data_IF_366222369956
#
_entry.id   IF_366222369956
#
_cell.length_a   1.000
_cell.length_b   1.000
_cell.length_c   1.000
_cell.angle_alpha   90.00
_cell.angle_beta   90.00
_cell.angle_gamma   90.00
#
_symmetry.space_group_name_H-M   'P 1'
#
loop_
_entity.id
_entity.type
_entity.pdbx_description
1 polymer ?
#
# COMPACT_ATOMS: atom_id res chain seq x y z
N UNK A 1 -38.39 -24.22 -17.57
CA UNK A 1 -37.81 -24.32 -19.00
C UNK A 1 -36.11 -23.89 -18.20
N UNK A 2 -35.77 -25.05 -18.37
CA UNK A 2 -34.73 -25.50 -17.98
C UNK A 2 -33.04 -24.46 -18.28
N UNK A 3 -32.12 -23.89 -18.09
CA UNK A 3 -31.17 -23.62 -18.55
C UNK A 3 -30.24 -24.05 -16.98
N UNK A 4 -29.56 -25.77 -17.43
CA UNK A 4 -27.94 -25.95 -17.10
C UNK A 4 -27.00 -25.21 -17.67
N UNK A 5 -26.04 -24.69 -16.19
CA UNK A 5 -25.02 -23.93 -15.97
C UNK A 5 -23.93 -24.89 -16.00
N UNK A 6 -23.24 -24.88 -17.40
CA UNK A 6 -21.82 -25.72 -17.54
C UNK A 6 -21.17 -24.58 -18.37
N UNK A 7 -20.05 -24.28 -17.22
CA UNK A 7 -19.02 -23.33 -17.77
C UNK A 7 -17.57 -23.96 -16.71
N UNK A 8 -17.04 -25.33 -17.16
CA UNK A 8 -15.25 -25.60 -16.87
C UNK A 8 -14.05 -24.37 -17.81
N UNK A 9 -13.38 -23.39 -17.14
CA UNK A 9 -12.54 -22.60 -17.36
C UNK A 9 -11.04 -22.84 -16.42
N UNK A 10 -10.71 -24.14 -16.89
CA UNK A 10 -8.70 -23.75 -16.50
C UNK A 10 -8.47 -22.57 -17.35
N UNK A 11 -7.61 -21.93 -17.04
CA UNK A 11 -6.58 -20.86 -17.32
C UNK A 11 -5.17 -22.04 -17.55
N UNK A 12 -4.88 -22.85 -18.82
CA UNK A 12 -3.65 -23.45 -19.05
C UNK A 12 -2.50 -21.70 -19.21
N UNK A 13 -1.62 -21.51 -18.67
CA UNK A 13 -0.76 -21.11 -18.80
C UNK A 13 -0.28 -21.38 -20.50
N UNK A 14 0.00 -19.95 -21.51
CA UNK A 14 1.49 -20.07 -22.75
C UNK A 14 0.60 -19.22 -22.80
N UNK A 15 1.54 -18.08 -23.41
CA UNK A 15 1.49 -16.91 -24.74
C UNK A 15 1.24 -15.72 -24.22
N UNK A 16 2.35 -14.64 -23.47
CA UNK A 16 2.23 -13.18 -24.06
C UNK A 16 2.60 -12.93 -25.40
N UNK A 17 1.46 -13.03 -26.11
CA UNK A 17 1.48 -12.43 -27.37
C UNK A 17 1.30 -10.76 -27.41
N UNK A 18 2.79 -9.97 -27.44
CA UNK A 18 3.55 -8.77 -27.46
C UNK A 18 2.35 -8.13 -28.94
N UNK A 19 1.28 -7.04 -28.61
CA UNK A 19 0.26 -6.56 -29.31
C UNK A 19 1.03 -5.13 -29.72
N UNK A 20 1.29 -5.58 -31.28
CA UNK A 20 2.01 -4.42 -31.61
C UNK A 20 0.96 -3.22 -32.10
N UNK A 21 0.91 -2.09 -32.08
CA UNK A 21 0.26 -0.69 -32.16
C UNK A 21 0.64 -0.13 -33.41
N UNK A 22 0.02 -0.82 -34.19
CA UNK A 22 -0.17 0.36 -35.96
C UNK A 22 -0.76 1.28 -36.57
N UNK A 23 -0.19 2.17 -37.05
CA UNK A 23 -1.30 3.35 -37.70
C UNK A 23 -0.67 4.85 -37.12
N UNK A 24 -0.07 5.85 -37.24
CA UNK A 24 -0.30 6.16 -39.06
C UNK A 24 0.81 7.39 -38.83
N UNK A 25 1.77 7.53 -39.80
CA UNK A 25 1.78 8.50 -40.65
C UNK A 25 3.00 9.87 -40.33
N UNK A 26 3.42 10.46 -41.09
CA UNK A 26 3.86 11.72 -41.97
C UNK A 26 4.53 13.04 -40.53
N UNK A 27 5.57 13.06 -40.61
CA UNK A 27 6.02 14.42 -40.24
C UNK A 27 7.20 14.36 -41.37
N UNK A 28 7.51 15.37 -42.08
CA UNK A 28 8.40 15.53 -42.90
C UNK A 28 9.63 16.32 -42.36
N UNK A 29 11.12 16.03 -42.73
CA UNK A 29 12.59 16.89 -42.76
C UNK A 29 12.33 17.75 -43.64
N UNK A 30 12.42 19.16 -42.88
CA UNK A 30 12.83 19.96 -43.82
C UNK A 30 14.50 20.50 -43.72
N UNK A 31 15.37 20.29 -44.73
CA UNK A 31 16.56 20.81 -44.99
C UNK A 31 16.37 22.11 -45.42
N UNK A 32 17.27 23.04 -44.80
CA UNK A 32 17.31 24.72 -45.65
C UNK A 32 18.78 24.23 -46.84
N UNK A 33 18.18 24.88 -47.78
CA UNK A 33 18.93 24.80 -48.74
C UNK A 33 19.11 27.04 -49.16
N UNK A 34 19.95 27.74 -49.43
CA UNK A 34 20.09 28.81 -49.20
C UNK A 34 21.43 28.93 -50.65
N UNK A 35 20.64 29.36 -51.42
CA UNK A 35 21.49 30.11 -52.59
C UNK A 35 22.09 31.33 -53.13
N UNK A 36 23.08 31.41 -53.94
CA UNK A 36 23.02 32.60 -54.54
C UNK A 36 23.87 33.72 -53.95
N UNK A 37 24.96 34.50 -54.37
CA UNK A 37 25.35 34.34 -55.40
C UNK A 37 26.85 35.32 -55.80
N UNK A 38 27.73 35.68 -57.02
CA UNK A 38 28.34 36.52 -57.45
C UNK A 38 29.62 36.87 -57.21
N UNK A 39 30.76 37.01 -57.92
CA UNK A 39 31.93 37.55 -58.42
C UNK A 39 33.49 36.56 -58.85
N UNK A 40 33.59 37.41 -60.05
CA UNK A 40 34.32 37.05 -61.20
C UNK A 40 35.68 36.76 -61.10
N UNK A 41 36.83 36.03 -61.90
CA UNK A 41 37.74 36.93 -62.32
C UNK A 41 39.36 36.27 -62.28
N UNK A 42 39.63 35.42 -63.35
CA UNK A 42 41.15 35.21 -63.97
C UNK A 42 42.65 34.78 -63.36
N UNK A 43 42.99 34.15 -63.78
CA UNK A 43 44.74 33.98 -64.74
C UNK A 43 45.65 33.49 -63.55
N UNK A 44 46.47 32.77 -64.31
CA UNK A 44 48.06 31.71 -63.88
C UNK A 44 49.42 32.54 -64.40
N UNK A 45 50.74 31.82 -64.25
CA UNK A 45 51.36 31.16 -63.13
C UNK A 45 52.32 31.66 -62.55
N UNK A 46 53.37 30.77 -61.58
CA UNK A 46 54.61 30.71 -61.50
C UNK A 46 55.81 31.31 -60.40
N UNK A 47 55.99 30.98 -58.96
CA UNK A 47 57.45 30.47 -59.37
C UNK A 47 57.92 30.21 -58.10
N UNK A 48 59.11 29.60 -57.86
CA UNK A 48 60.23 28.71 -57.03
C UNK A 48 60.96 29.44 -56.34
N UNK A 49 61.41 28.55 -55.20
CA UNK A 49 62.88 28.48 -54.24
C UNK A 49 62.63 29.75 -53.06
N UNK A 50 62.99 29.29 -52.01
CA UNK A 50 64.42 29.15 -51.25
C UNK A 50 63.85 28.75 -49.76
N UNK A 51 64.87 27.81 -49.63
CA UNK A 51 64.90 26.77 -48.78
C UNK A 51 66.88 26.88 -48.50
N UNK A 52 67.11 27.14 -47.35
CA UNK A 52 67.91 26.27 -46.58
C UNK A 52 68.32 26.84 -45.63
N UNK A 53 68.26 26.90 -44.27
CA UNK A 53 69.12 27.24 -43.28
C UNK A 53 68.47 27.44 -41.52
N UNK A 54 66.94 26.78 -41.96
CA UNK A 54 66.34 26.96 -40.44
C UNK A 54 65.97 25.48 -40.20
N UNK A 55 67.02 24.63 -40.51
CA UNK A 55 66.69 23.28 -39.66
C UNK A 55 67.61 22.29 -39.07
N UNK A 56 68.10 23.36 -37.98
CA UNK A 56 69.35 22.34 -36.96
C UNK A 56 68.87 22.56 -35.50
N UNK A 57 67.79 23.77 -35.55
CA UNK A 57 67.14 24.31 -33.99
C UNK A 57 65.71 23.89 -33.73
N UNK A 58 65.02 23.45 -35.08
CA UNK A 58 63.96 22.87 -34.66
C UNK A 58 63.30 21.54 -34.35
N UNK A 59 64.58 20.67 -34.51
CA UNK A 59 63.81 19.19 -34.17
C UNK A 59 64.04 18.80 -32.58
N UNK A 60 64.86 19.48 -32.15
CA UNK A 60 64.70 19.66 -30.39
C UNK A 60 63.89 19.63 -29.49
N UNK A 61 63.42 20.82 -30.42
CA UNK A 61 62.13 21.93 -30.03
C UNK A 61 60.15 21.04 -30.40
N UNK A 62 60.61 20.31 -31.43
CA UNK A 62 59.64 19.20 -31.98
C UNK A 62 59.34 18.13 -31.19
N UNK A 63 60.45 17.69 -30.60
CA UNK A 63 60.68 16.56 -29.87
C UNK A 63 60.09 16.68 -28.03
N UNK A 64 60.37 17.65 -27.95
CA UNK A 64 59.86 18.08 -26.61
C UNK A 64 58.22 18.03 -26.33
N UNK A 65 58.42 19.50 -27.09
CA UNK A 65 56.75 19.60 -27.52
C UNK A 65 55.44 18.49 -27.34
N UNK A 66 56.49 17.27 -28.73
CA UNK A 66 55.52 15.72 -28.88
C UNK A 66 55.38 14.79 -27.40
N UNK A 67 56.84 15.03 -26.58
CA UNK A 67 56.93 14.49 -25.16
C UNK A 67 55.38 15.22 -24.68
N UNK A 68 55.82 16.37 -24.41
CA UNK A 68 55.14 17.35 -23.37
C UNK A 68 53.59 17.06 -23.99
N UNK A 69 53.02 16.80 -25.39
CA UNK A 69 51.94 16.29 -25.73
C UNK A 69 51.39 15.13 -25.44
N UNK A 70 52.00 14.37 -25.71
CA UNK A 70 51.70 13.06 -25.01
C UNK A 70 51.70 12.83 -23.22
N UNK A 71 52.62 13.84 -22.58
CA UNK A 71 52.11 13.25 -21.24
C UNK A 71 50.64 14.22 -20.86
N UNK A 72 49.92 15.23 -21.18
CA UNK A 72 49.28 15.98 -21.27
C UNK A 72 48.17 15.03 -21.77
N UNK A 73 47.79 14.37 -22.97
CA UNK A 73 46.76 13.46 -23.57
C UNK A 73 46.71 12.17 -22.33
N UNK A 74 48.10 11.74 -22.10
CA UNK A 74 47.81 10.75 -20.85
C UNK A 74 47.29 10.91 -19.45
N UNK A 75 47.53 12.75 -19.10
CA UNK A 75 46.43 12.92 -17.66
C UNK A 75 45.17 13.23 -18.49
N UNK A 76 44.90 13.89 -19.45
CA UNK A 76 43.54 14.00 -19.66
C UNK A 76 42.76 12.37 -19.82
N UNK A 77 43.12 11.54 -20.39
CA UNK A 77 42.19 10.45 -20.18
C UNK A 77 41.99 9.89 -18.67
N UNK A 78 43.56 9.87 -17.87
CA UNK A 78 43.33 9.56 -16.51
C UNK A 78 42.32 10.21 -16.01
N UNK A 79 42.53 11.56 -15.84
CA UNK A 79 40.92 12.34 -15.22
C UNK A 79 39.44 12.24 -15.95
N UNK A 80 39.70 11.47 -17.19
CA UNK A 80 38.45 11.40 -17.99
C UNK A 80 37.83 9.85 -16.97
N UNK A 81 38.89 8.99 -16.64
CA UNK A 81 38.73 7.54 -16.26
C UNK A 81 38.25 7.60 -15.03
N UNK A 82 38.80 8.61 -14.19
CA UNK A 82 38.25 9.09 -13.27
C UNK A 82 37.40 9.39 -12.76
N UNK A 83 36.79 10.48 -13.94
CA UNK A 83 35.35 10.90 -13.95
C UNK A 83 34.62 10.17 -13.83
N UNK A 84 34.42 9.34 -14.98
CA UNK A 84 33.93 7.70 -15.54
C UNK A 84 33.32 6.87 -14.06
N UNK A 85 34.66 6.78 -13.18
CA UNK A 85 34.42 6.09 -12.47
C UNK A 85 33.73 6.83 -11.24
N UNK A 86 33.70 7.91 -10.74
CA UNK A 86 32.79 9.15 -10.21
C UNK A 86 31.63 8.90 -10.33
N UNK A 87 31.17 9.20 -11.61
CA UNK A 87 29.72 9.08 -12.13
C UNK A 87 28.95 7.22 -12.33
N UNK A 88 29.93 6.49 -11.67
CA UNK A 88 29.54 4.83 -11.52
C UNK A 88 29.16 5.24 -10.54
N UNK A 89 30.31 5.47 -9.71
CA UNK A 89 29.74 5.50 -7.83
C UNK A 89 28.77 6.29 -7.81
N UNK A 90 28.12 7.45 -7.83
CA UNK A 90 27.17 8.09 -8.19
C UNK A 90 25.82 7.39 -8.68
N UNK A 91 25.74 6.65 -9.14
CA UNK A 91 24.61 6.19 -10.12
C UNK A 91 24.27 5.07 -9.21
N UNK A 92 25.16 4.17 -8.55
CA UNK A 92 25.44 2.92 -7.70
C UNK A 92 24.39 4.10 -5.79
N UNK A 93 25.08 4.50 -5.72
CA UNK A 93 24.84 5.16 -4.58
C UNK A 93 23.24 5.79 -4.80
N UNK A 94 22.78 6.56 -5.91
CA UNK A 94 21.43 6.42 -6.69
C UNK A 94 20.54 5.45 -6.31
N UNK A 95 20.94 4.16 -6.90
CA UNK A 95 19.98 3.07 -7.28
C UNK A 95 19.74 2.12 -5.94
N UNK A 96 21.33 2.05 -5.25
CA UNK A 96 21.28 1.82 -3.59
C UNK A 96 19.71 2.76 -2.78
N UNK A 97 20.15 4.17 -2.81
CA UNK A 97 19.01 5.07 -2.26
C UNK A 97 17.71 4.82 -2.97
N UNK A 98 17.40 4.32 -3.81
CA UNK A 98 16.00 4.53 -4.21
C UNK A 98 15.84 2.99 -4.05
N UNK A 99 16.16 2.00 -4.40
CA UNK A 99 16.03 0.43 -3.57
C UNK A 99 16.06 0.61 -1.80
N UNK A 100 16.35 1.42 -1.63
CA UNK A 100 16.43 1.08 0.40
C UNK A 100 14.91 2.36 0.51
N UNK A 101 14.75 3.55 -0.55
CA UNK A 101 12.89 4.14 -0.42
C UNK A 101 12.19 2.93 -0.95
N UNK A 102 12.10 2.52 -1.78
CA UNK A 102 11.49 1.23 -2.30
C UNK A 102 11.53 0.13 -1.48
N UNK A 103 12.16 0.04 -0.58
CA UNK A 103 12.36 -1.17 0.72
C UNK A 103 11.16 -0.28 1.81
N UNK A 104 11.50 0.93 1.96
CA UNK A 104 10.68 1.24 3.36
C UNK A 104 9.33 1.17 2.54
N UNK A 105 9.13 1.77 1.43
CA UNK A 105 7.64 1.99 0.78
C UNK A 105 6.26 0.61 1.16
N UNK A 106 7.27 -0.90 0.77
CA UNK A 106 6.59 -1.92 0.78
C UNK A 106 5.95 -2.51 2.33
N UNK A 107 6.44 -0.99 3.38
CA UNK A 107 6.51 -1.39 4.90
C UNK A 107 4.45 -0.79 4.56
N UNK A 108 3.95 0.17 3.81
CA UNK A 108 2.46 0.38 3.55
C UNK A 108 1.72 -0.51 3.13
N UNK A 109 0.29 -0.95 3.97
CA UNK A 109 -0.49 -1.88 3.07
C UNK A 109 -1.27 -1.00 1.76
N UNK A 110 -0.72 -1.36 0.38
CA UNK A 110 -1.18 -0.83 -1.28
C UNK A 110 -2.97 -1.88 -1.39
N UNK A 111 -3.37 -1.12 -0.30
CA UNK A 111 -5.03 -1.67 -0.35
C UNK A 111 -5.80 -0.17 -0.22
N UNK A 112 -5.46 0.95 -0.23
CA UNK A 112 -5.84 2.06 -0.25
C UNK A 112 -6.53 2.70 -1.13
N UNK A 113 -5.91 2.08 -2.44
CA UNK A 113 -6.79 2.39 -3.59
C UNK A 113 -6.79 1.13 -4.84
N UNK A 114 -8.20 1.21 -5.31
CA UNK A 114 -8.04 -0.04 -6.19
C UNK A 114 -9.21 0.52 -7.76
N UNK A 115 -9.07 -0.57 -8.57
CA UNK A 115 -9.86 0.16 -10.00
C UNK A 115 -10.96 -0.96 -10.39
N UNK A 116 -11.61 -1.00 -10.16
CA UNK A 116 -12.96 -2.56 -10.31
C UNK A 116 -13.72 -2.10 -12.08
N UNK A 117 -13.14 -3.14 -12.92
CA UNK A 117 -14.51 -3.07 -14.22
C UNK A 117 -14.87 -4.60 -13.99
N UNK A 118 -16.03 -4.24 -14.07
CA UNK A 118 -17.29 -5.33 -13.91
C UNK A 118 -18.32 -5.32 -15.31
N UNK A 119 -18.19 -6.25 -15.62
CA UNK A 119 -18.82 -6.25 -16.73
C UNK A 119 -20.63 -6.60 -16.52
N UNK A 120 -21.52 -6.25 -17.11
CA UNK A 120 -22.77 -6.77 -17.09
C UNK A 120 -23.03 -8.18 -16.85
N UNK A 121 -23.67 -8.96 -15.62
CA UNK A 121 -24.29 -10.14 -15.80
C UNK A 121 -23.28 -10.34 -14.65
N UNK A 122 -21.60 -9.65 -14.14
CA UNK A 122 -21.14 -10.47 -13.06
C UNK A 122 -21.48 -10.19 -11.36
N UNK A 123 -20.79 -11.34 -10.65
CA UNK A 123 -21.78 -11.52 -9.54
C UNK A 123 -20.44 -11.83 -9.16
N UNK A 124 -20.34 -11.63 -8.06
CA UNK A 124 -19.27 -11.15 -6.27
C UNK A 124 -20.47 -12.03 -5.26
N UNK A 125 -19.69 -13.27 -5.03
CA UNK A 125 -20.48 -14.28 -4.12
C UNK A 125 -20.36 -13.64 -2.64
N UNK A 126 -21.42 -14.35 -1.45
CA UNK A 126 -21.21 -13.23 -0.69
C UNK A 126 -20.04 -13.45 0.39
N UNK A 127 -19.07 -12.59 0.88
CA UNK A 127 -17.74 -12.66 1.41
C UNK A 127 -17.66 -11.66 2.56
N UNK A 128 -16.92 -11.64 2.93
CA UNK A 128 -16.01 -10.55 4.40
C UNK A 128 -14.96 -9.98 3.39
N UNK A 129 -14.64 -8.49 3.59
CA UNK A 129 -13.42 -8.06 2.71
C UNK A 129 -12.28 -8.52 3.55
N UNK A 130 -10.98 -8.49 3.01
CA UNK A 130 -9.60 -8.64 3.93
C UNK A 130 -9.45 -8.40 4.95
N UNK A 131 -9.68 -9.31 5.96
CA UNK A 131 -9.52 -9.10 7.37
C UNK A 131 -10.35 -8.26 8.32
N UNK A 132 -11.23 -8.50 7.61
CA UNK A 132 -12.57 -7.54 8.14
C UNK A 132 -12.73 -6.31 7.80
N UNK A 133 -11.35 -5.68 6.86
CA UNK A 133 -11.50 -4.44 6.40
C UNK A 133 -12.58 -3.34 6.17
N UNK A 134 -12.84 -2.02 6.80
CA UNK A 134 -13.14 -1.57 6.10
C UNK A 134 -13.35 -0.99 4.76
N UNK A 135 -14.66 -0.50 4.08
CA UNK A 135 -14.34 -0.50 2.32
C UNK A 135 -14.81 0.87 2.51
N UNK A 136 -14.23 1.62 1.28
CA UNK A 136 -14.96 2.72 0.72
C UNK A 136 -14.85 2.37 -1.33
N UNK A 137 -16.01 3.12 -1.67
CA UNK A 137 -16.08 2.35 -3.12
C UNK A 137 -17.51 3.52 -3.70
N UNK A 138 -16.71 4.56 -4.83
CA UNK A 138 -16.93 5.45 -5.35
C UNK A 138 -17.46 4.80 -6.48
N UNK A 139 -19.05 4.57 -7.27
CA UNK A 139 -19.19 4.22 -8.62
C UNK A 139 -19.12 5.34 -9.65
N UNK A 140 -18.58 5.42 -10.24
CA UNK A 140 -17.89 6.27 -11.83
C UNK A 140 -18.85 5.78 -12.88
N UNK A 141 -19.29 4.36 -13.06
CA UNK A 141 -19.86 4.33 -14.76
C UNK A 141 -20.81 3.34 -13.63
N UNK A 142 -22.13 2.83 -14.60
CA UNK A 142 -23.05 1.95 -14.95
C UNK A 142 -23.40 1.69 -13.27
N UNK A 143 -24.37 0.88 -12.55
CA UNK A 143 -24.62 -0.11 -11.44
C UNK A 143 -24.31 -1.05 -10.63
N UNK A 144 -24.23 -1.04 -9.59
CA UNK A 144 -24.02 -2.06 -8.78
C UNK A 144 -25.36 -2.35 -7.64
N UNK A 145 -25.68 -3.69 -7.53
CA UNK A 145 -26.75 -4.56 -6.48
C UNK A 145 -25.75 -4.87 -5.20
N UNK A 146 -25.97 -4.37 -3.83
CA UNK A 146 -24.94 -5.11 -3.21
C UNK A 146 -25.68 -5.56 -2.00
N UNK A 147 -25.92 -6.99 -1.33
CA UNK A 147 -26.38 -7.56 -0.68
C UNK A 147 -25.64 -7.74 1.03
N UNK A 148 -25.80 -7.05 1.60
CA UNK A 148 -25.31 -6.66 2.44
C UNK A 148 -26.36 -8.08 3.49
N UNK A 149 -25.61 -8.54 4.67
CA UNK A 149 -25.96 -9.79 5.95
C UNK A 149 -25.40 -9.55 7.11
N UNK A 150 -26.02 -8.62 8.10
CA UNK A 150 -25.10 -8.47 9.61
C UNK A 150 -23.91 -9.89 10.06
N UNK A 151 -22.91 -9.23 10.53
CA UNK A 151 -22.07 -10.20 11.25
C UNK A 151 -22.34 -10.77 12.26
N UNK A 152 -23.66 -11.24 11.96
CA UNK A 152 -23.75 -12.20 13.39
C UNK A 152 -22.97 -13.52 13.61
N UNK A 153 -23.49 -14.30 14.56
CA UNK A 153 -22.40 -15.23 15.33
C UNK A 153 -23.10 -16.54 14.49
N UNK A 154 -24.16 -16.52 13.74
CA UNK A 154 -25.49 -17.51 13.11
C UNK A 154 -24.43 -17.51 11.94
N UNK A 155 -24.51 -15.93 10.99
CA UNK A 155 -24.51 -15.58 10.01
C UNK A 155 -22.65 -15.92 9.34
N UNK A 156 -22.02 -15.99 10.55
CA UNK A 156 -20.62 -15.72 10.34
C UNK A 156 -20.21 -17.96 10.22
N UNK A 157 -21.07 -18.35 11.12
CA UNK A 157 -21.07 -19.38 11.24
C UNK A 157 -21.47 -20.46 9.59
N UNK A 158 -22.39 -19.80 9.36
CA UNK A 158 -23.19 -20.29 8.06
C UNK A 158 -22.31 -19.82 7.10
N UNK A 159 -21.18 -18.94 6.65
CA UNK A 159 -20.12 -18.36 6.01
C UNK A 159 -19.27 -19.24 6.03
N UNK A 160 -18.44 -19.75 7.56
CA UNK A 160 -17.29 -20.62 7.37
C UNK A 160 -17.86 -22.02 7.12
N UNK A 161 -18.75 -22.97 7.52
CA UNK A 161 -19.29 -23.80 7.27
C UNK A 161 -19.20 -23.82 5.22
N UNK A 162 -20.05 -22.79 4.68
CA UNK A 162 -19.78 -23.08 3.32
C UNK A 162 -18.55 -22.59 2.33
N UNK A 163 -17.42 -22.27 3.15
CA UNK A 163 -16.32 -22.37 2.62
C UNK A 163 -15.54 -23.83 2.59
N UNK A 164 -16.08 -24.47 3.27
CA UNK A 164 -15.62 -25.94 3.60
C UNK A 164 -16.93 -26.92 3.02
N UNK A 165 -17.86 -26.79 2.18
CA UNK A 165 -18.74 -27.47 1.97
C UNK A 165 -18.52 -27.54 0.39
N UNK A 166 -18.34 -28.51 -0.39
CA UNK A 166 -18.45 -29.66 -1.19
C UNK A 166 -19.64 -29.14 -2.42
N UNK A 167 -20.62 -28.66 -1.86
CA UNK A 167 -22.13 -28.39 -2.35
C UNK A 167 -22.43 -27.12 -3.16
N UNK A 168 -20.69 -26.13 -2.68
CA UNK A 168 -21.33 -24.72 -2.85
C UNK A 168 -21.39 -24.03 -3.78
N UNK A 169 -21.34 -25.47 -4.95
CA UNK A 169 -21.81 -24.75 -6.38
C UNK A 169 -23.60 -25.08 -6.67
N UNK A 170 -23.82 -25.44 -5.72
CA UNK A 170 -25.36 -25.86 -6.16
C UNK A 170 -26.36 -24.77 -5.47
N UNK A 171 -25.71 -24.44 -4.26
CA UNK A 171 -27.14 -23.74 -3.40
C UNK A 171 -26.32 -21.82 -2.90
N UNK A 172 -27.49 -21.01 -3.42
CA UNK A 172 -26.88 -19.76 -3.12
C UNK A 172 -27.01 -19.67 -1.55
N UNK A 173 -25.69 -19.13 -1.37
CA UNK A 173 -25.68 -18.58 0.45
C UNK A 173 -26.37 -17.54 1.22
N UNK A 174 -27.26 -16.77 0.12
CA UNK A 174 -27.98 -15.56 0.64
C UNK A 174 -29.13 -16.35 1.00
N UNK A 175 -29.87 -17.92 0.84
CA UNK A 175 -30.87 -18.26 0.89
C UNK A 175 -31.02 -18.53 2.63
N UNK A 176 -29.75 -18.78 3.40
CA UNK A 176 -29.44 -19.45 4.20
C UNK A 176 -29.24 -18.13 5.96
N UNK A 177 -28.26 -17.12 5.19
CA UNK A 177 -28.20 -16.12 5.88
C UNK A 177 -29.18 -15.12 6.22
N UNK A 178 -29.50 -14.36 7.44
CA UNK A 178 -30.34 -13.66 8.09
C UNK A 178 -29.74 -12.42 7.78
N UNK A 179 -31.49 -11.15 8.13
CA UNK A 179 -31.36 -9.97 7.46
C UNK A 179 -30.44 -9.56 6.28
N UNK A 180 -30.73 -10.17 5.26
CA UNK A 180 -30.76 -9.77 4.16
C UNK A 180 -31.06 -8.71 3.64
N UNK A 181 -30.22 -7.46 3.10
CA UNK A 181 -30.67 -6.17 2.71
C UNK A 181 -30.13 -5.96 1.43
N UNK A 182 -30.88 -5.56 0.46
CA UNK A 182 -30.30 -5.34 -1.05
C UNK A 182 -30.26 -3.43 -0.99
N UNK A 183 -29.12 -3.37 -1.37
CA UNK A 183 -28.79 -1.61 -1.77
C UNK A 183 -28.69 -1.51 -3.13
N UNK A 184 -28.97 -0.83 -3.81
CA UNK A 184 -29.24 -0.27 -5.47
C UNK A 184 -27.81 0.92 -5.40
N UNK A 185 -27.00 0.60 -5.90
CA UNK A 185 -26.04 1.96 -6.46
C UNK A 185 -25.96 2.03 -8.03
N UNK A 186 -25.80 3.69 -7.94
CA UNK A 186 -25.74 4.48 -9.37
C UNK A 186 -24.63 5.22 -9.56
N UNK A 187 -24.16 5.55 -10.38
CA UNK A 187 -23.00 5.97 -10.68
C UNK A 187 -22.85 7.73 -10.52
N UNK A 188 -22.30 8.16 -9.71
CA UNK A 188 -22.03 9.41 -8.79
C UNK A 188 -21.90 8.91 -6.95
N UNK A 189 -22.37 7.89 -6.94
CA UNK A 189 -22.90 7.24 -5.68
C UNK A 189 -21.52 6.80 -4.67
N UNK A 190 -21.31 6.74 -3.14
CA UNK A 190 -20.28 6.80 -3.13
C UNK A 190 -21.27 5.59 -1.54
N UNK A 191 -20.12 4.30 -1.45
CA UNK A 191 -20.29 3.49 -0.07
C UNK A 191 -19.02 3.58 0.42
N UNK A 192 -19.41 3.76 1.96
CA UNK A 192 -18.55 3.45 2.88
C UNK A 192 -19.44 2.34 3.50
N UNK A 193 -18.57 1.05 4.02
CA UNK A 193 -19.07 -0.07 4.12
C UNK A 193 -18.17 -0.06 5.92
N UNK A 194 -19.04 -0.77 6.57
CA UNK A 194 -18.08 -1.04 8.18
C UNK A 194 -17.24 -2.30 7.82
N UNK A 195 -15.93 -2.54 8.23
CA UNK A 195 -15.39 -3.77 8.47
C UNK A 195 -16.00 -4.98 9.82
N UNK A 196 -15.98 -5.75 8.47
CA UNK A 196 -16.86 -7.52 8.67
C UNK A 196 -18.16 -7.61 8.20
N UNK A 197 -18.52 -6.96 7.14
CA UNK A 197 -20.30 -7.06 6.66
C UNK A 197 -20.03 -8.03 5.68
N UNK A 198 -20.89 -8.89 5.87
CA UNK A 198 -20.95 -9.78 4.95
C UNK A 198 -21.36 -9.25 3.47
N UNK A 199 -21.16 -9.30 2.47
CA UNK A 199 -21.67 -9.02 1.28
C UNK A 199 -21.70 -9.34 0.20
N UNK A 200 -22.83 -9.51 -0.65
CA UNK A 200 -22.53 -9.77 -2.50
C UNK A 200 -22.62 -8.41 -3.05
N UNK A 201 -21.94 -8.85 -4.37
CA UNK A 201 -22.02 -7.88 -5.23
C UNK A 201 -22.32 -8.39 -6.66
N UNK A 202 -23.63 -8.09 -7.48
CA UNK A 202 -24.41 -8.08 -8.44
C UNK A 202 -24.18 -6.57 -9.26
N UNK A 203 -23.67 -7.04 -10.94
CA UNK A 203 -23.22 -6.01 -11.76
C UNK A 203 -24.62 -5.73 -12.76
N UNK A 204 -25.61 -5.26 -13.19
CA UNK A 204 -26.50 -5.47 -14.00
C UNK A 204 -26.19 -5.21 -14.95
N UNK A 205 -24.99 -3.68 -15.49
CA UNK A 205 -24.84 -3.47 -16.39
C UNK A 205 -22.87 -3.28 -16.55
N UNK A 206 -22.07 -3.22 -17.20
CA UNK A 206 -21.10 -2.43 -17.33
C UNK A 206 -20.98 -1.70 -16.37
N UNK A 207 -19.79 -1.54 -15.49
CA UNK A 207 -19.64 -0.44 -14.29
C UNK A 207 -18.03 -0.35 -14.01
N UNK A 208 -17.63 0.91 -13.62
CA UNK A 208 -16.80 1.21 -13.08
C UNK A 208 -16.69 1.64 -11.76
N UNK A 209 -15.76 1.01 -11.37
CA UNK A 209 -15.91 1.54 -9.82
C UNK A 209 -14.16 1.65 -8.83
N UNK A 210 -14.26 2.74 -8.48
CA UNK A 210 -13.12 2.93 -7.66
C UNK A 210 -13.23 2.98 -5.81
N UNK A 211 -11.97 2.39 -5.53
CA UNK A 211 -12.96 2.22 -3.84
C UNK A 211 -11.14 1.82 -3.02
N UNK A 212 -11.30 1.93 -1.80
CA UNK A 212 -9.88 1.29 -1.04
C UNK A 212 -10.60 0.15 0.45
N UNK A 213 -9.85 -0.70 0.99
CA UNK A 213 -9.81 -1.43 2.07
C UNK A 213 -9.22 -0.27 3.23
N UNK A 214 -9.56 -0.11 4.66
CA UNK A 214 -9.02 0.12 5.25
C UNK A 214 -9.16 -0.26 6.67
N UNK A 215 -8.50 -0.28 7.68
CA UNK A 215 -8.72 -0.58 9.00
C UNK A 215 -9.44 0.50 10.06
N UNK A 216 -10.00 0.41 10.54
CA UNK A 216 -10.52 1.40 12.17
C UNK A 216 -10.59 1.33 13.23
N UNK A 217 -10.61 1.98 14.31
CA UNK A 217 -10.93 1.52 15.74
C UNK A 217 -12.06 1.18 16.18
N UNK A 218 -13.34 1.76 15.35
CA UNK A 218 -14.69 1.16 15.53
C UNK A 218 -15.10 -0.35 14.95
N UNK A 219 -14.32 -1.43 14.09
CA UNK A 219 -14.21 -2.28 13.59
C UNK A 219 -13.42 -3.32 14.46
N UNK A 220 -12.76 -3.08 15.27
CA UNK A 220 -11.39 -3.69 15.79
C UNK A 220 -12.17 -5.17 16.04
N UNK A 221 -13.25 -5.48 16.90
CA UNK A 221 -13.51 -6.75 17.24
C UNK A 221 -13.87 -7.21 16.16
N UNK A 222 -14.42 -7.11 14.80
CA UNK A 222 -15.15 -7.46 13.57
C UNK A 222 -13.72 -7.73 12.76
N UNK A 223 -12.56 -6.63 12.73
CA UNK A 223 -11.40 -6.91 11.99
C UNK A 223 -10.89 -7.96 12.55
N UNK A 224 -10.60 -8.34 13.82
CA UNK A 224 -9.80 -9.37 14.47
C UNK A 224 -10.57 -10.94 14.51
N UNK A 225 -11.86 -10.84 14.61
CA UNK A 225 -13.32 -12.16 13.78
C UNK A 225 -12.93 -12.68 12.51
N UNK A 226 -12.91 -11.73 11.78
CA UNK A 226 -12.69 -12.17 10.27
C UNK A 226 -11.12 -12.63 9.99
N UNK A 227 -9.88 -11.82 10.98
CA UNK A 227 -8.59 -12.00 10.46
C UNK A 227 -8.60 -13.55 11.00
N UNK A 228 -8.78 -14.07 11.89
CA UNK A 228 -8.85 -15.63 12.53
C UNK A 228 -9.55 -16.32 11.86
N UNK A 229 -10.67 -15.94 11.10
CA UNK A 229 -11.70 -17.24 10.07
C UNK A 229 -10.96 -17.22 8.94
N UNK A 230 -9.98 -16.01 8.40
CA UNK A 230 -9.74 -16.01 7.10
C UNK A 230 -8.38 -17.09 6.92
N UNK A 231 -7.55 -16.60 8.74
CA UNK A 231 -6.36 -17.44 8.67
C UNK A 231 -6.82 -18.96 9.18
N UNK A 232 -8.52 -19.28 10.02
CA UNK A 232 -8.01 -20.65 9.87
C UNK A 232 -8.52 -21.36 8.36
N UNK A 233 -9.48 -20.63 7.55
CA UNK A 233 -10.13 -21.32 6.51
C UNK A 233 -9.28 -21.44 4.99
N UNK A 234 -8.03 -20.33 5.05
CA UNK A 234 -7.13 -20.28 4.23
C UNK A 234 -5.62 -20.86 4.31
N UNK A 235 -4.92 -21.64 3.93
CA UNK A 235 -3.80 -22.02 3.54
C UNK A 235 -3.00 -20.81 3.26
N UNK A 236 -3.12 -19.80 2.33
CA UNK A 236 -2.77 -18.99 1.73
C UNK A 236 -2.81 -17.23 2.39
N UNK A 237 -1.95 -16.68 2.53
CA UNK A 237 -1.78 -15.81 3.07
C UNK A 237 -1.92 -13.84 2.21
N UNK A 238 -2.11 -14.49 0.65
CA UNK A 238 -2.30 -13.19 0.09
C UNK A 238 -3.78 -12.57 0.14
N UNK A 239 -4.74 -13.24 0.93
CA UNK A 239 -5.95 -12.52 0.66
C UNK A 239 -5.97 -11.88 2.47
N UNK A 240 -5.16 -11.93 3.04
CA UNK A 240 -4.96 -11.86 4.44
C UNK A 240 -4.87 -9.61 4.09
N UNK A 241 -4.85 -8.85 5.27
CA UNK A 241 -4.85 -7.33 4.74
C UNK A 241 -3.25 -7.20 4.98
N UNK A 242 -2.67 -6.85 4.57
CA UNK A 242 -1.45 -6.82 4.44
C UNK A 242 -0.75 -6.17 6.05
N UNK A 243 0.34 -6.81 6.76
CA UNK A 243 0.72 -6.51 7.40
C UNK A 243 0.25 -5.96 9.02
N UNK A 244 -1.51 -6.79 8.75
CA UNK A 244 -2.45 -6.80 9.59
C UNK A 244 -2.15 -6.41 11.47
N UNK A 245 -1.19 -7.74 11.92
CA UNK A 245 -0.54 -7.78 13.31
C UNK A 245 0.08 -6.55 13.03
N UNK A 246 1.33 -6.33 12.56
CA UNK A 246 2.05 -4.92 12.81
C UNK A 246 1.76 -3.72 12.82
N UNK A 247 0.26 -3.70 11.85
CA UNK A 247 -0.71 -2.41 11.85
C UNK A 247 -0.98 -2.32 13.33
N UNK A 248 -1.81 -3.36 13.69
CA UNK A 248 -2.89 -3.30 15.11
C UNK A 248 -1.82 -3.01 16.23
N UNK A 249 -0.75 -3.93 16.47
CA UNK A 249 0.30 -3.41 17.42
C UNK A 249 0.97 -2.06 17.45
N UNK A 250 1.27 -1.41 16.14
CA UNK A 250 1.61 -0.36 16.19
C UNK A 250 0.50 0.95 16.49
N UNK A 251 -1.03 0.51 15.91
CA UNK A 251 -2.01 1.13 16.83
C UNK A 251 -2.31 1.01 18.85
N UNK A 252 -1.76 0.23 18.68
CA UNK A 252 -2.20 -0.30 20.24
C UNK A 252 -0.74 0.69 21.02
N UNK A 253 0.12 1.15 20.29
CA UNK A 253 1.73 1.78 20.91
C UNK A 253 0.79 3.11 20.50
N UNK A 254 0.76 3.44 19.58
CA UNK A 254 0.07 4.95 19.68
C UNK A 254 -1.02 4.90 20.53
N UNK A 255 -1.84 4.53 20.99
CA UNK A 255 -3.03 4.51 21.68
C UNK A 255 -3.12 4.59 23.12
N UNK A 256 -2.07 3.96 23.58
CA UNK A 256 -0.95 4.25 24.60
C UNK A 256 -0.33 5.48 25.00
N UNK A 257 0.19 5.80 24.13
CA UNK A 257 0.67 7.01 24.01
C UNK A 257 -0.26 8.40 24.50
N UNK A 258 -1.66 8.19 23.12
CA UNK A 258 -2.45 9.12 23.33
C UNK A 258 -3.11 9.34 24.62
N UNK A 259 -3.42 8.08 25.16
CA UNK A 259 -3.74 8.20 26.83
C UNK A 259 -3.15 8.34 28.04
N UNK A 260 -1.82 8.37 28.05
CA UNK A 260 -1.01 8.55 28.68
C UNK A 260 -0.28 10.11 28.68
N UNK A 261 -0.37 10.89 27.61
CA UNK A 261 0.49 12.67 27.44
C UNK A 261 -1.48 13.13 27.55
N UNK A 262 -2.41 12.42 28.08
CA UNK A 262 -3.60 12.79 28.57
C UNK A 262 -3.86 13.03 30.02
N UNK A 263 -3.51 13.84 30.53
CA UNK A 263 -3.25 14.29 31.84
C UNK A 263 -4.79 14.50 32.66
N UNK A 264 -5.73 14.52 31.69
CA UNK A 264 -7.36 14.32 31.99
C UNK A 264 -7.73 13.18 31.37
N UNK A 265 -9.03 12.31 32.02
CA UNK A 265 -9.86 11.54 31.81
C UNK A 265 -9.94 10.97 30.33
N UNK A 266 -9.49 9.77 29.85
CA UNK A 266 -9.85 9.32 28.47
C UNK A 266 -11.40 9.39 28.45
N UNK A 267 -12.19 9.08 27.26
CA UNK A 267 -13.29 8.89 26.82
C UNK A 267 -13.67 7.77 26.61
N UNK A 268 -14.87 7.67 27.68
CA UNK A 268 -15.52 5.63 27.50
C UNK A 268 -14.98 5.36 26.30
N UNK A 269 -15.48 5.88 25.00
CA UNK A 269 -15.26 5.31 23.55
C UNK A 269 -13.57 4.75 23.50
N UNK A 270 -12.66 5.64 23.68
CA UNK A 270 -11.56 5.15 23.59
C UNK A 270 -10.95 4.18 24.40
N UNK A 271 -11.40 4.12 25.68
CA UNK A 271 -11.02 2.91 26.80
C UNK A 271 -11.36 1.66 26.11
N UNK A 272 -12.90 1.77 26.00
CA UNK A 272 -13.41 0.32 25.50
C UNK A 272 -12.73 -0.11 24.26
N UNK A 273 -12.58 0.66 23.14
CA UNK A 273 -11.30 0.47 22.12
C UNK A 273 -10.41 -0.22 22.55
N UNK A 274 -9.57 0.61 23.48
CA UNK A 274 -7.96 0.38 23.68
C UNK A 274 -8.07 -0.92 25.02
N UNK A 275 -8.96 -1.30 25.52
CA UNK A 275 -9.34 -2.62 26.18
C UNK A 275 -9.64 -3.92 25.01
N UNK A 276 -10.82 -4.03 24.38
CA UNK A 276 -10.68 -4.43 23.01
C UNK A 276 -9.42 -5.22 22.16
N UNK A 277 -8.85 -3.93 22.21
CA UNK A 277 -7.58 -3.91 21.15
C UNK A 277 -6.62 -5.15 22.37
N UNK A 278 -6.19 -4.51 23.15
CA UNK A 278 -4.94 -5.37 24.08
C UNK A 278 -6.12 -6.71 24.60
N UNK A 279 -7.04 -7.31 24.43
CA UNK A 279 -7.94 -8.64 24.21
C UNK A 279 -7.64 -9.33 22.79
N UNK A 280 -7.82 -8.45 22.03
CA UNK A 280 -7.53 -8.73 20.54
C UNK A 280 -5.88 -9.33 20.14
N UNK A 281 -5.22 -8.48 20.45
CA UNK A 281 -3.81 -8.93 20.73
C UNK A 281 -3.52 -10.13 21.34
N UNK A 282 -3.75 -10.01 22.79
CA UNK A 282 -3.45 -11.26 23.21
C UNK A 282 -3.91 -12.74 22.83
N UNK A 283 -5.01 -12.52 21.91
CA UNK A 283 -5.46 -13.95 21.38
C UNK A 283 -5.41 -14.02 20.13
N UNK A 284 -4.47 -12.73 19.32
CA UNK A 284 -3.77 -13.18 17.92
C UNK A 284 -2.96 -14.22 17.94
N UNK A 285 -2.77 -15.42 17.25
CA UNK A 285 -1.80 -16.69 17.10
C UNK A 285 -1.17 -15.74 16.12
N UNK A 286 0.06 -15.63 15.73
CA UNK A 286 1.16 -15.09 14.62
C UNK A 286 0.83 -15.41 13.80
N UNK A 287 0.55 -15.37 12.24
CA UNK A 287 0.29 -15.81 11.44
C UNK A 287 1.38 -15.37 10.01
N UNK A 288 1.76 -14.01 10.29
CA UNK A 288 3.30 -13.34 9.69
C UNK A 288 4.25 -14.12 9.61
N UNK A 289 5.05 -14.95 8.37
CA UNK A 289 6.01 -14.99 8.54
C UNK A 289 6.76 -13.84 8.04
N UNK A 290 7.35 -13.84 9.52
CA UNK A 290 8.32 -12.40 9.79
C UNK A 290 9.74 -12.89 8.39
N UNK A 291 9.81 -13.07 7.35
CA UNK A 291 11.08 -12.24 6.51
C UNK A 291 11.79 -11.25 6.22
N UNK A 292 11.70 -10.96 7.45
CA UNK A 292 13.24 -9.82 7.58
C UNK A 292 13.99 -10.26 8.62
N UNK A 293 15.34 -10.50 7.45
CA UNK A 293 17.00 -10.69 8.50
C UNK A 293 16.65 -9.55 9.63
N UNK A 294 16.30 -10.22 10.98
CA UNK A 294 16.34 -9.67 12.35
C UNK A 294 17.68 -8.98 12.68
N UNK A 295 18.87 -8.25 11.45
CA UNK A 295 20.44 -8.02 12.02
C UNK A 295 20.29 -6.49 12.26
N UNK A 296 19.39 -5.93 12.47
CA UNK A 296 19.68 -4.03 12.86
C UNK A 296 18.28 -3.94 13.89
N UNK A 297 17.64 -4.76 15.08
CA UNK A 297 16.96 -3.86 15.88
C UNK A 297 16.87 -4.66 17.42
N UNK A 298 17.52 -3.83 18.65
CA UNK A 298 17.84 -4.86 19.78
C UNK A 298 17.02 -5.38 20.31
N UNK A 299 15.73 -5.43 19.96
CA UNK A 299 14.63 -6.25 20.41
C UNK A 299 13.77 -7.28 20.02
N UNK A 300 13.67 -8.27 19.50
CA UNK A 300 13.15 -8.90 18.53
C UNK A 300 11.43 -8.92 18.26
N UNK A 301 11.10 -8.78 17.53
CA UNK A 301 8.95 -8.31 17.06
C UNK A 301 8.32 -8.88 17.93
N UNK A 302 8.79 -10.18 18.40
CA UNK A 302 8.36 -11.11 19.73
C UNK A 302 8.06 -10.42 21.14
N UNK A 303 9.55 -9.90 21.42
CA UNK A 303 9.22 -9.08 22.72
C UNK A 303 8.63 -7.66 22.50
N UNK A 304 8.91 -7.15 21.80
CA UNK A 304 8.12 -6.05 21.69
C UNK A 304 6.43 -5.84 21.54
N UNK A 305 5.98 -7.36 21.14
CA UNK A 305 4.66 -7.69 21.60
C UNK A 305 4.12 -6.88 22.72
N UNK A 306 4.83 -8.47 23.39
CA UNK A 306 4.69 -8.52 24.98
C UNK A 306 4.49 -7.01 25.81
N UNK A 307 5.74 -6.27 25.52
CA UNK A 307 6.14 -4.70 25.65
C UNK A 307 4.82 -4.15 25.77
N UNK A 308 4.42 -3.77 24.34
CA UNK A 308 3.00 -2.55 24.32
C UNK A 308 2.23 -3.35 24.76
N UNK A 309 1.67 -4.49 24.73
CA UNK A 309 0.52 -4.72 25.54
C UNK A 309 0.75 -4.95 26.51
N UNK A 310 1.65 -5.21 27.40
CA UNK A 310 1.89 -4.88 28.91
C UNK A 310 1.43 -3.39 29.76
N UNK A 311 2.16 -2.11 28.46
CA UNK A 311 2.09 -1.14 28.67
C UNK A 311 1.16 -0.48 28.41
N UNK A 312 -0.24 -1.17 27.53
CA UNK A 312 -1.24 -0.43 27.25
C UNK A 312 -2.44 -1.08 28.26
N UNK A 313 -2.18 -2.38 29.26
CA UNK A 313 -2.90 -2.55 30.35
C UNK A 313 -2.32 -2.22 31.41
N UNK A 314 -1.40 -1.60 31.64
CA UNK A 314 -0.58 -0.47 32.87
C UNK A 314 -1.44 0.64 32.52
N UNK A 315 -1.39 1.06 31.23
CA UNK A 315 -2.02 2.57 30.68
C UNK A 315 -3.99 2.07 31.58
N UNK A 316 -4.23 1.30 30.99
CA UNK A 316 -5.81 1.27 31.33
C UNK A 316 -5.84 1.07 32.88
N UNK A 317 -5.43 0.45 33.32
CA UNK A 317 -5.46 0.11 35.05
C UNK A 317 -5.25 1.27 35.45
N UNK A 318 -4.42 2.46 35.21
CA UNK A 318 -3.88 3.95 35.83
C UNK A 318 -5.66 4.88 35.45
N UNK A 319 -5.89 4.41 34.20
CA UNK A 319 -7.39 5.04 33.53
C UNK A 319 -8.30 4.69 34.49
N UNK A 320 -8.26 3.31 35.20
CA UNK A 320 -9.52 2.45 35.84
C UNK A 320 -9.10 3.21 37.37
N UNK A 321 -7.99 3.21 37.94
CA UNK A 321 -8.09 3.98 39.41
C UNK A 321 -8.30 5.46 39.63
N UNK A 322 -8.33 6.09 38.47
CA UNK A 322 -8.41 7.43 38.53
C UNK A 322 -10.10 7.59 38.63
N UNK A 323 -10.81 6.80 37.46
CA UNK A 323 -12.05 6.82 37.47
C UNK A 323 -12.92 6.40 38.98
N UNK A 324 -12.20 5.31 39.60
CA UNK A 324 -12.75 4.66 40.92
C UNK A 324 -12.24 5.70 41.88
N UNK A 325 -11.25 6.39 41.87
CA UNK A 325 -10.90 7.41 43.10
C UNK A 325 -12.37 8.49 42.93
N UNK A 326 -12.59 9.21 41.83
CA UNK A 326 -14.10 10.12 41.47
C UNK A 326 -15.32 9.35 42.11
N UNK A 327 -15.35 8.26 41.55
CA UNK A 327 -16.57 7.77 42.16
C UNK A 327 -16.81 7.82 44.22
N UNK A 328 -15.52 7.67 44.65
CA UNK A 328 -15.64 7.55 45.65
C UNK A 328 -15.51 9.00 46.52
N UNK A 329 -14.71 10.42 45.92
CA UNK A 329 -14.90 11.54 46.57
C UNK A 329 -16.58 12.36 46.04
N UNK A 330 -17.22 11.74 44.97
CA UNK A 330 -18.56 12.13 44.68
C UNK A 330 -19.50 11.73 45.45
N UNK A 331 -19.21 9.84 46.22
CA UNK A 331 -19.66 9.76 46.94
C UNK A 331 -19.53 10.28 48.61
N UNK A 332 -18.50 10.64 48.97
CA UNK A 332 -18.46 11.32 50.10
C UNK A 332 -18.24 12.57 50.32
N UNK A 333 -18.66 13.42 48.97
CA UNK A 333 -19.20 14.71 48.95
C UNK A 333 -20.82 14.34 48.95
N UNK A 334 -21.21 13.76 48.51
CA UNK A 334 -22.47 12.95 48.94
C UNK A 334 -23.51 12.91 50.02
N UNK A 335 -22.99 12.69 50.98
CA UNK A 335 -22.77 11.98 52.49
C UNK A 335 -22.77 13.39 53.16
N UNK A 336 -21.78 14.18 52.60
CA UNK A 336 -21.59 15.80 53.59
C UNK A 336 -23.13 16.51 53.09
N UNK A 337 -23.70 16.02 52.05
CA UNK A 337 -24.89 17.30 51.84
C UNK A 337 -26.23 16.95 52.39
N UNK A 338 -26.20 15.60 52.99
CA UNK A 338 -27.41 15.29 54.07
C UNK A 338 -27.04 15.90 55.56
N UNK A 339 -25.82 16.98 55.94
CA UNK A 339 -26.39 17.59 56.81
C UNK A 339 -26.79 19.38 56.77
N UNK A 340 -27.25 19.71 54.79
CA UNK A 340 -28.23 20.56 54.45
C UNK A 340 -29.46 20.46 55.06
N UNK A 341 -30.24 19.28 55.35
CA UNK A 341 -31.93 19.09 54.97
C UNK A 341 -31.62 19.20 56.55
N UNK A 342 -31.09 19.21 57.60
CA UNK A 342 -31.53 19.29 58.84
C UNK A 342 -30.86 20.57 59.57
N UNK A 343 -31.08 21.98 58.40
CA UNK A 343 -31.01 23.15 58.76
C UNK A 343 -31.76 24.15 58.01
N UNK A 344 -33.00 23.77 57.63
CA UNK A 344 -34.61 24.18 57.12
C UNK A 344 -35.50 24.00 58.08
#
# INVERSE_FOLDING_TARGET
>A
MDHQWNGQGQSDGKGCGRLQTGAEQNVPRILPQIVGGYGESNSSPQHARLRSLRHYSGRKRQDADLHMMHGWAALVEREEEKREEEVKRERKERSEKEMKKEKKVKVHPQRDLYFLFGMEGSFTNFHIDLSGSSVWNYLVSGRKFFYFAPPTQKNLDILKNYGNDDLRKERWLGDELEGIHRVEFQAGETLVMPGGMLHAVFTPEDSVMIGGNFLCDQAIDQQYIAHATEVELQNDTEYLFPNFEKINYGRAELMGQDLNEKETRAPLFTLDTAIKMAENLRRIRSVEKIDYEEKEKPIGFGKMKDVIVRDLDSILYEHTLLRAGETREVHANWESVDEIDNKI
#
